data_IF_957640437564
#
_entry.id   IF_957640437564
#
_cell.length_a   1.000
_cell.length_b   1.000
_cell.length_c   1.000
_cell.angle_alpha   90.00
_cell.angle_beta   90.00
_cell.angle_gamma   90.00
#
_symmetry.space_group_name_H-M   'P 1'
#
loop_
_entity.id
_entity.type
_entity.pdbx_description
1 polymer ?
#
# COMPACT_ATOMS: atom_id res chain seq x y z
N UNK A 1 -18.40 -17.72 -11.36
CA UNK A 1 -18.37 -16.20 -10.80
C UNK A 1 -17.35 -15.81 -11.63
N UNK A 2 -17.73 -14.06 -11.98
CA UNK A 2 -16.77 -13.56 -12.68
C UNK A 2 -15.70 -13.23 -11.86
N UNK A 3 -14.52 -12.89 -12.31
CA UNK A 3 -13.32 -12.57 -11.93
C UNK A 3 -13.47 -10.80 -11.03
N UNK A 4 -13.05 -10.40 -10.20
CA UNK A 4 -13.10 -9.51 -9.62
C UNK A 4 -11.49 -8.57 -9.96
N UNK A 5 -11.80 -7.73 -10.52
CA UNK A 5 -10.58 -6.70 -11.33
C UNK A 5 -10.79 -5.57 -10.40
N UNK A 6 -9.21 -5.67 -10.09
CA UNK A 6 -8.61 -5.06 -8.37
C UNK A 6 -7.71 -4.10 -9.33
N UNK A 7 -7.52 -2.55 -8.73
CA UNK A 7 -6.06 -2.01 -9.14
C UNK A 7 -5.50 -1.00 -8.18
N UNK A 8 -3.97 -2.22 -7.54
CA UNK A 8 -3.16 -1.54 -6.38
C UNK A 8 -3.13 -0.16 -6.98
N UNK A 9 -3.16 0.70 -5.63
CA UNK A 9 -3.19 2.45 -6.63
C UNK A 9 -2.32 2.28 -4.80
N UNK A 10 -1.35 3.41 -5.10
CA UNK A 10 -0.72 4.19 -3.74
C UNK A 10 -1.09 5.35 -4.29
N UNK A 11 -1.86 5.93 -4.88
CA UNK A 11 -2.33 7.38 -5.11
C UNK A 11 -0.95 8.91 -5.85
N UNK A 12 -0.22 7.83 -6.02
CA UNK A 12 0.54 8.83 -7.31
C UNK A 12 -0.19 8.88 -8.56
N UNK A 13 0.65 9.94 -8.95
CA UNK A 13 0.36 10.35 -10.60
C UNK A 13 0.06 9.21 -11.41
N UNK A 14 0.91 8.06 -11.59
CA UNK A 14 0.64 6.95 -12.43
C UNK A 14 -0.31 6.13 -12.41
N UNK A 15 -0.77 6.13 -10.71
CA UNK A 15 -1.43 4.99 -10.04
C UNK A 15 -3.02 5.80 -10.86
N UNK A 16 -3.19 6.86 -10.22
CA UNK A 16 -4.52 7.63 -10.78
C UNK A 16 -4.39 7.46 -12.24
N UNK A 17 -3.74 7.70 -12.75
CA UNK A 17 -3.64 7.80 -14.22
C UNK A 17 -3.98 6.99 -14.77
N UNK A 18 -3.75 5.36 -14.47
CA UNK A 18 -4.30 4.24 -14.34
C UNK A 18 -5.22 4.12 -14.52
N UNK A 19 -6.20 4.12 -13.36
CA UNK A 19 -7.59 4.08 -12.90
C UNK A 19 -7.89 5.06 -14.18
N UNK A 20 -7.93 6.30 -14.52
CA UNK A 20 -8.99 6.84 -15.39
C UNK A 20 -8.74 6.75 -16.80
N UNK A 21 -7.56 6.21 -17.39
CA UNK A 21 -7.24 5.34 -18.73
C UNK A 21 -8.12 4.24 -18.62
N UNK A 22 -8.32 3.64 -17.55
CA UNK A 22 -9.00 1.90 -17.19
C UNK A 22 -10.25 2.47 -17.57
N UNK A 23 -10.82 3.72 -16.97
CA UNK A 23 -12.47 4.43 -17.37
C UNK A 23 -12.54 4.42 -18.03
N UNK A 24 -11.84 5.17 -18.97
CA UNK A 24 -11.48 5.90 -20.20
C UNK A 24 -12.04 4.95 -21.30
N UNK A 25 -11.49 3.94 -21.34
CA UNK A 25 -11.43 3.09 -22.30
C UNK A 25 -12.74 1.62 -21.60
N UNK A 26 -13.00 1.95 -21.02
CA UNK A 26 -14.22 1.03 -20.73
C UNK A 26 -13.76 -0.44 -19.80
N UNK A 27 -12.79 -0.23 -19.28
CA UNK A 27 -11.92 -1.96 -18.74
C UNK A 27 -12.64 -2.29 -17.52
N UNK A 28 -12.78 -3.20 -17.41
CA UNK A 28 -13.62 -3.44 -16.21
C UNK A 28 -12.62 -3.48 -15.03
N UNK A 29 -13.20 -2.77 -14.00
CA UNK A 29 -12.74 -2.26 -12.80
C UNK A 29 -13.16 -2.10 -11.65
N UNK A 30 -13.34 -3.70 -10.42
CA UNK A 30 -14.30 -3.31 -9.84
C UNK A 30 -14.13 -1.96 -8.59
N UNK A 31 -12.95 -2.55 -8.24
CA UNK A 31 -12.56 -1.62 -6.71
C UNK A 31 -10.96 -1.05 -7.13
N UNK A 32 -10.00 0.05 -6.31
CA UNK A 32 -8.83 -0.11 -6.25
C UNK A 32 -8.92 -0.10 -4.53
N UNK A 33 -7.26 -0.57 -4.69
CA UNK A 33 -6.70 -0.76 -3.33
C UNK A 33 -5.63 -0.42 -3.00
N UNK A 34 -6.09 0.34 -1.69
CA UNK A 34 -4.47 1.39 -1.20
C UNK A 34 -4.39 0.75 -0.05
N UNK A 35 -3.08 0.07 0.42
CA UNK A 35 -2.48 -0.78 1.65
C UNK A 35 -1.53 0.97 2.08
N UNK A 36 -2.14 1.15 3.37
CA UNK A 36 -1.38 2.38 3.83
C UNK A 36 -0.04 1.55 4.69
N UNK A 37 1.01 2.01 4.49
CA UNK A 37 2.03 1.52 5.55
C UNK A 37 2.38 2.62 6.52
N UNK A 38 2.40 1.55 7.52
CA UNK A 38 2.46 2.14 8.91
C UNK A 38 3.49 2.69 9.46
N UNK A 39 3.70 3.77 9.87
CA UNK A 39 5.41 3.78 10.69
C UNK A 39 5.31 3.36 11.89
N UNK A 40 4.36 3.44 13.05
CA UNK A 40 3.54 3.09 14.09
C UNK A 40 2.29 2.39 14.34
N UNK A 41 2.21 2.57 15.72
CA UNK A 41 0.73 1.68 15.12
C UNK A 41 -0.11 2.96 15.76
N UNK A 42 0.34 4.21 15.52
CA UNK A 42 -0.30 5.37 15.45
C UNK A 42 -0.01 6.28 14.49
N UNK A 43 0.82 6.69 13.57
CA UNK A 43 1.39 7.15 12.70
C UNK A 43 1.23 6.56 11.75
N UNK A 44 0.75 7.39 10.17
CA UNK A 44 0.80 7.33 8.91
C UNK A 44 2.25 7.05 8.52
N UNK A 45 3.09 6.24 7.75
CA UNK A 45 4.27 6.53 7.03
C UNK A 45 4.11 7.63 5.64
N UNK A 46 2.81 7.85 5.73
CA UNK A 46 2.89 8.90 4.34
C UNK A 46 3.06 10.44 5.04
N UNK A 47 3.73 10.70 3.71
CA UNK A 47 3.79 12.18 4.30
C UNK A 47 2.32 13.05 4.31
N UNK A 48 2.36 13.78 5.16
CA UNK A 48 0.89 14.54 5.79
C UNK A 48 0.27 15.01 4.75
N UNK A 49 0.42 15.86 3.91
CA UNK A 49 -0.10 16.39 2.78
C UNK A 49 -0.67 15.37 2.17
N UNK A 50 0.58 14.45 1.55
CA UNK A 50 -0.29 13.12 0.77
C UNK A 50 -1.13 12.38 1.42
N UNK A 51 -1.40 12.30 2.78
CA UNK A 51 -2.28 11.69 3.16
C UNK A 51 -3.44 12.45 3.52
N UNK A 52 -3.44 13.38 3.56
CA UNK A 52 -4.48 14.28 3.67
C UNK A 52 -5.26 14.30 2.01
N UNK A 53 -4.83 14.34 0.98
CA UNK A 53 -5.13 14.37 -0.11
C UNK A 53 -5.39 12.88 -1.06
N UNK A 54 -4.81 11.73 -0.16
CA UNK A 54 -5.75 10.58 -0.08
C UNK A 54 -6.82 10.61 0.01
N UNK A 55 -7.00 11.08 1.53
CA UNK A 55 -8.23 10.78 2.13
C UNK A 55 -9.03 11.91 2.14
N UNK A 56 -8.86 13.32 1.61
CA UNK A 56 -9.77 14.40 1.84
C UNK A 56 -9.91 14.61 0.27
N UNK A 57 -9.82 13.97 -0.79
CA UNK A 57 -9.80 14.27 -2.47
C UNK A 57 -9.59 13.56 -2.88
N UNK A 58 -8.71 12.18 -3.13
CA UNK A 58 -8.48 11.49 -4.13
C UNK A 58 -9.56 10.15 -3.72
N UNK A 59 -9.81 9.92 -2.39
CA UNK A 59 -10.87 8.57 -2.35
C UNK A 59 -11.79 9.05 -2.60
N UNK A 60 -12.21 10.26 -1.99
CA UNK A 60 -14.41 10.68 -2.60
C UNK A 60 -14.25 10.57 -4.29
N UNK A 61 -13.28 11.47 -4.37
CA UNK A 61 -12.99 11.72 -6.18
C UNK A 61 -13.18 10.01 -6.58
N UNK A 62 -12.49 9.43 -6.37
CA UNK A 62 -13.08 7.89 -7.05
C UNK A 62 -14.06 7.52 -6.89
N UNK A 63 -14.54 7.87 -6.00
CA UNK A 63 -15.96 6.95 -5.23
C UNK A 63 -16.99 7.82 -5.78
N UNK A 64 -16.88 8.68 -6.34
CA UNK A 64 -17.87 9.67 -7.19
C UNK A 64 -18.34 8.92 -8.49
N UNK A 65 -16.94 8.41 -9.09
CA UNK A 65 -16.58 7.83 -10.66
C UNK A 65 -17.13 6.87 -10.64
N UNK A 66 -16.96 5.97 -9.51
CA UNK A 66 -17.90 4.42 -9.33
C UNK A 66 -17.43 3.63 -9.28
N UNK A 67 -15.08 3.84 -8.46
CA UNK A 67 -14.63 3.03 -8.24
C UNK A 67 -14.42 3.33 -6.61
N UNK A 68 -14.79 2.19 -5.54
CA UNK A 68 -14.55 2.07 -4.26
C UNK A 68 -13.46 1.45 -4.04
N UNK A 69 -12.64 2.46 -2.93
CA UNK A 69 -11.44 2.06 -2.60
C UNK A 69 -11.66 1.61 -1.33
N UNK A 70 -10.45 0.67 -1.78
CA UNK A 70 -10.82 -0.49 -0.07
C UNK A 70 -9.47 0.17 0.38
N UNK A 71 -9.15 0.65 1.66
CA UNK A 71 -7.95 0.70 2.47
C UNK A 71 -7.31 -0.49 3.21
N UNK A 72 -6.29 -0.76 3.38
CA UNK A 72 -5.76 -2.48 3.99
C UNK A 72 -4.46 -1.38 4.50
N UNK A 73 -4.59 -2.23 5.71
CA UNK A 73 -2.96 -1.74 6.49
C UNK A 73 -2.62 -3.04 7.38
N UNK A 74 -0.87 -3.71 7.25
CA UNK A 74 -0.79 -4.63 7.57
C UNK A 74 -0.54 -4.36 9.09
N UNK A 75 -0.37 -5.45 9.92
CA UNK A 75 -0.34 -5.91 11.05
C UNK A 75 0.84 -4.82 11.78
N UNK A 76 1.95 -5.38 10.69
CA UNK A 76 3.65 -5.21 11.19
C UNK A 76 3.74 -3.99 10.65
N UNK A 77 4.71 -2.57 11.05
CA UNK A 77 4.72 -1.04 10.73
C UNK A 77 6.21 -0.92 10.46
N UNK A 78 6.70 -0.03 10.13
CA UNK A 78 8.11 0.20 9.48
C UNK A 78 8.50 0.27 11.40
N UNK A 79 8.50 0.54 12.35
CA UNK A 79 9.70 0.30 13.42
C UNK A 79 9.28 -0.95 13.94
N UNK A 80 8.60 -1.60 13.63
CA UNK A 80 8.42 -2.85 13.59
C UNK A 80 9.55 -4.02 13.22
N UNK A 81 8.90 -3.56 11.78
CA UNK A 81 9.93 -4.28 10.34
C UNK A 81 11.60 -4.15 11.07
N UNK A 82 11.86 -2.42 10.97
CA UNK A 82 13.00 -2.61 11.37
C UNK A 82 13.62 -2.53 12.46
N UNK A 83 13.30 -2.85 13.24
CA UNK A 83 13.35 -3.37 15.01
C UNK A 83 13.78 -4.79 15.32
N UNK A 84 13.03 -6.09 13.87
CA UNK A 84 13.06 -6.85 13.96
C UNK A 84 13.93 -7.60 13.92
N UNK A 85 14.25 -8.73 14.30
CA UNK A 85 15.59 -9.10 14.37
C UNK A 85 15.69 -10.76 13.04
N UNK A 86 16.97 -10.51 12.68
CA UNK A 86 17.42 -11.61 11.78
C UNK A 86 17.18 -12.57 12.24
N UNK A 87 16.44 -13.98 11.30
CA UNK A 87 16.20 -14.95 12.53
C UNK A 87 17.29 -16.06 11.48
N UNK A 88 18.00 -15.76 10.08
CA UNK A 88 18.79 -16.58 10.02
C UNK A 88 20.01 -16.52 9.58
N UNK A 89 21.31 -16.72 9.00
CA UNK A 89 22.28 -16.60 8.86
C UNK A 89 23.44 -16.41 9.51
N UNK A 90 24.45 -15.11 9.41
CA UNK A 90 25.43 -15.15 10.18
C UNK A 90 25.08 -13.74 11.03
N UNK A 91 24.10 -13.17 10.81
CA UNK A 91 23.06 -11.68 11.11
C UNK A 91 22.34 -12.23 12.27
N UNK A 92 22.16 -13.12 12.46
CA UNK A 92 20.87 -13.53 13.27
C UNK A 92 21.02 -13.52 14.27
N UNK A 93 19.84 -12.41 15.18
CA UNK A 93 19.89 -11.86 16.61
C UNK A 93 19.91 -10.77 16.18
N UNK A 94 20.62 -9.86 15.19
CA UNK A 94 20.82 -8.45 14.74
C UNK A 94 19.58 -7.92 14.62
N UNK A 95 19.31 -6.10 14.65
CA UNK A 95 18.10 -5.69 14.18
C UNK A 95 18.70 -5.71 12.57
N UNK A 96 17.32 -5.51 11.89
CA UNK A 96 17.04 -5.61 10.70
C UNK A 96 17.23 -4.72 9.94
N UNK A 97 16.96 -3.14 10.63
CA UNK A 97 17.38 -2.02 10.12
C UNK A 97 17.30 -1.48 8.58
N UNK A 98 18.27 -0.56 7.83
CA UNK A 98 17.52 -0.04 6.42
C UNK A 98 17.64 -1.28 5.96
N UNK A 99 17.06 -1.40 4.58
CA UNK A 99 17.24 -1.86 3.58
C UNK A 99 18.52 -1.34 2.82
N UNK A 100 19.67 -2.20 2.63
CA UNK A 100 20.82 -1.30 1.98
C UNK A 100 20.78 -1.60 0.38
N UNK A 101 20.34 -2.62 0.05
CA UNK A 101 20.06 -3.20 -1.03
C UNK A 101 19.45 -4.44 -1.25
N UNK A 102 18.39 -4.58 -2.28
CA UNK A 102 17.69 -5.86 -3.07
C UNK A 102 16.52 -5.66 -1.88
N UNK A 103 15.99 -6.34 -0.72
CA UNK A 103 14.69 -6.62 -0.45
C UNK A 103 14.58 -5.56 0.66
N UNK A 104 13.20 -5.36 0.43
CA UNK A 104 12.96 -3.97 1.58
C UNK A 104 11.80 -4.91 2.15
N UNK A 105 12.01 -4.81 3.22
CA UNK A 105 11.10 -6.09 4.68
C UNK A 105 10.29 -4.92 4.55
N UNK A 106 9.97 -3.58 4.67
CA UNK A 106 9.26 -3.26 4.76
C UNK A 106 7.77 -3.30 3.21
N UNK A 107 8.92 -2.75 2.53
CA UNK A 107 7.31 -3.36 1.02
C UNK A 107 6.82 -4.08 1.19
N UNK A 108 7.80 -5.57 1.51
CA UNK A 108 7.34 -6.80 1.73
C UNK A 108 6.17 -7.35 2.89
N UNK A 109 6.27 -7.08 3.77
CA UNK A 109 5.58 -7.18 5.51
C UNK A 109 4.72 -6.45 5.30
N UNK A 110 4.70 -4.76 5.11
CA UNK A 110 3.94 -3.94 5.21
C UNK A 110 2.44 -3.35 4.11
N UNK A 111 3.12 -3.75 3.06
CA UNK A 111 2.62 -3.35 1.55
C UNK A 111 1.86 -4.73 0.89
N UNK A 112 2.93 -5.29 0.14
CA UNK A 112 2.72 -6.27 -0.82
C UNK A 112 2.04 -7.63 -0.23
N UNK A 113 2.65 -8.12 1.40
CA UNK A 113 2.16 -8.80 1.74
C UNK A 113 0.37 -9.52 2.12
N UNK A 114 -0.35 -8.03 2.69
CA UNK A 114 -1.50 -7.23 2.78
C UNK A 114 -2.37 -7.56 1.62
N UNK A 115 -1.82 -7.02 0.68
CA UNK A 115 -2.35 -6.78 -0.45
C UNK A 115 -2.50 -8.18 -1.11
N UNK A 116 -1.69 -9.07 -1.26
CA UNK A 116 -1.77 -10.52 -1.88
C UNK A 116 -2.41 -11.06 -0.98
N UNK A 117 -2.59 -11.28 0.25
CA UNK A 117 -3.61 -11.86 1.14
C UNK A 117 -4.85 -11.19 0.65
N UNK A 118 -5.56 -10.04 0.20
CA UNK A 118 -6.58 -9.81 -0.07
C UNK A 118 -7.28 -10.53 -1.91
#
# INVERSE_FOLDING_TARGET
MSPKHVVSCSFGKDSIATILLALEHGEPLDEAVYCEVMFDNSTSGEVPEHQAFIYQAAIPALEKLGVPVRVLRSEKTYTSVFMGKVTRGPKKGMIRSFPVCGKCYVQRDCKMHPIRQY
#
